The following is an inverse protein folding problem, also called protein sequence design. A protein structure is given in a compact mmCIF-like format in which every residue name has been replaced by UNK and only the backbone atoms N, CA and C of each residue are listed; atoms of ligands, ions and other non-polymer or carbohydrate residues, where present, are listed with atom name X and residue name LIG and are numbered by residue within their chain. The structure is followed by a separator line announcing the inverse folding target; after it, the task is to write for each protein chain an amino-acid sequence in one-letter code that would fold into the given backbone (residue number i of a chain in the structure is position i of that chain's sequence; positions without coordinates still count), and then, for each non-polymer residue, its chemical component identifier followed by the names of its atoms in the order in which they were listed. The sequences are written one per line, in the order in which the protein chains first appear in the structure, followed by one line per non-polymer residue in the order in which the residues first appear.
data_IF_721644352839
#
_entry.id   IF_721644352839
#
_cell.length_a   1.000
_cell.length_b   1.000
_cell.length_c   1.000
_cell.angle_alpha   90.00
_cell.angle_beta   90.00
_cell.angle_gamma   90.00
#
_symmetry.space_group_name_H-M   'P 1'
#
loop_
_entity.id
_entity.type
_entity.pdbx_description
1 polymer ?
#
# COMPACT_ATOMS: atom_id res chain seq x y z
N UNK A 1 5.87 -8.00 -16.49
CA UNK A 1 4.75 -7.78 -15.64
C UNK A 1 4.67 -8.25 -14.55
N UNK A 2 3.43 -7.56 -13.55
CA UNK A 2 3.01 -8.63 -12.30
C UNK A 2 2.34 -9.34 -12.55
N UNK A 3 2.23 -10.42 -12.14
CA UNK A 3 0.98 -11.10 -11.68
C UNK A 3 -0.36 -10.99 -11.00
N UNK A 4 -1.40 -10.99 -11.16
CA UNK A 4 -2.67 -10.64 -10.03
C UNK A 4 -2.06 -11.47 -8.91
N UNK A 5 -1.70 -12.50 -8.64
CA UNK A 5 -1.02 -13.47 -7.27
C UNK A 5 -0.17 -12.91 -6.93
N UNK A 6 1.12 -12.47 -7.62
CA UNK A 6 2.23 -11.75 -7.16
C UNK A 6 2.07 -10.14 -6.49
N UNK A 7 0.88 -9.44 -7.11
CA UNK A 7 0.55 -8.55 -6.88
C UNK A 7 -0.31 -8.71 -5.37
N UNK A 8 -0.99 -9.44 -5.05
CA UNK A 8 -1.68 -9.90 -4.24
C UNK A 8 -0.71 -10.08 -2.77
N UNK A 9 0.47 -11.08 -3.41
CA UNK A 9 1.35 -11.42 -2.25
C UNK A 9 2.43 -10.07 -1.98
N UNK A 10 2.63 -9.46 -2.54
CA UNK A 10 3.32 -8.00 -2.29
C UNK A 10 2.42 -7.11 -1.46
N UNK A 11 0.97 -6.65 -1.54
CA UNK A 11 -0.09 -6.17 -1.09
C UNK A 11 0.24 -6.52 0.60
N UNK A 12 -0.16 -8.40 0.44
CA UNK A 12 -0.06 -8.49 1.97
C UNK A 12 1.56 -7.75 2.68
N UNK A 13 2.70 -8.36 1.95
CA UNK A 13 4.38 -7.94 2.42
C UNK A 13 4.21 -6.31 2.98
N UNK A 14 4.19 -5.85 1.64
CA UNK A 14 4.12 -4.13 1.88
C UNK A 14 2.79 -3.19 3.37
N UNK A 15 1.60 -4.05 3.36
CA UNK A 15 0.78 -3.74 4.36
C UNK A 15 1.61 -4.21 5.87
N UNK A 16 1.94 -5.09 6.11
CA UNK A 16 2.38 -5.79 7.06
C UNK A 16 3.74 -4.82 7.40
N UNK A 17 4.72 -4.69 6.53
CA UNK A 17 5.47 -3.76 6.61
C UNK A 17 5.09 -2.14 6.77
N UNK A 18 4.42 -1.52 6.44
CA UNK A 18 3.88 -0.59 6.35
C UNK A 18 3.45 0.10 8.06
N UNK A 19 2.75 -1.31 8.67
CA UNK A 19 2.04 -1.11 10.07
C UNK A 19 3.36 -1.18 10.77
N UNK A 20 5.05 -1.96 10.79
CA UNK A 20 6.03 -2.48 11.36
C UNK A 20 6.76 -1.00 10.99
N UNK A 21 6.82 -0.54 10.27
CA UNK A 21 8.03 0.46 9.91
C UNK A 21 8.11 1.69 10.96
N UNK A 22 7.39 1.85 11.56
CA UNK A 22 7.53 2.98 12.03
C UNK A 22 8.22 3.00 13.43
N UNK A 23 7.76 1.66 13.97
CA UNK A 23 8.43 0.81 15.01
C UNK A 23 10.24 0.46 15.01
N UNK A 24 10.18 -0.16 13.62
CA UNK A 24 11.57 -0.92 13.25
C UNK A 24 12.58 0.16 13.00
N UNK A 25 11.97 1.84 12.49
CA UNK A 25 12.70 2.25 11.88
C UNK A 25 12.77 3.82 12.52
N UNK A 26 12.23 3.26 13.76
CA UNK A 26 12.53 4.51 14.99
C UNK A 26 11.88 5.63 14.80
N UNK A 27 11.10 5.96 13.66
CA UNK A 27 9.93 7.00 14.00
C UNK A 27 8.18 6.76 14.07
N UNK A 28 8.40 6.24 15.49
CA UNK A 28 6.97 5.91 15.92
C UNK A 28 6.61 7.09 17.33
N UNK A 29 6.37 7.84 16.69
CA UNK A 29 6.52 8.94 17.60
C UNK A 29 4.95 9.86 17.64
N UNK A 30 4.05 8.68 17.05
CA UNK A 30 2.76 8.87 17.93
C UNK A 30 1.88 10.43 16.78
N UNK A 31 3.09 10.97 16.16
CA UNK A 31 2.48 11.77 14.78
C UNK A 31 2.00 11.09 13.75
N UNK A 32 1.80 11.81 12.58
CA UNK A 32 1.56 11.63 11.33
C UNK A 32 2.87 10.58 10.41
N UNK A 33 3.65 11.10 10.82
CA UNK A 33 4.58 9.82 10.13
C UNK A 33 4.55 8.54 10.44
N UNK A 34 3.96 8.81 11.82
CA UNK A 34 4.15 7.32 12.06
C UNK A 34 2.43 6.52 11.68
N UNK A 35 1.62 7.46 12.18
CA UNK A 35 -0.18 7.00 11.26
C UNK A 35 0.01 6.79 10.09
N UNK A 36 0.70 7.52 9.61
CA UNK A 36 -0.01 7.40 7.99
C UNK A 36 0.41 5.73 7.45
N UNK A 37 1.56 5.42 7.73
CA UNK A 37 1.75 4.06 7.10
C UNK A 37 1.00 3.02 7.93
N UNK A 38 0.51 2.66 9.57
CA UNK A 38 -0.04 2.39 9.85
C UNK A 38 -1.69 1.90 9.41
N UNK A 39 -2.05 3.21 9.02
CA UNK A 39 -3.49 3.30 8.87
C UNK A 39 -3.45 2.63 7.20
N UNK A 40 -2.59 3.53 6.53
CA UNK A 40 -2.76 2.62 4.76
C UNK A 40 -2.43 1.01 5.19
N UNK A 41 -1.28 0.68 5.59
CA UNK A 41 -0.83 -0.40 5.72
C UNK A 41 -2.07 -1.41 6.22
N UNK A 42 -2.39 -1.05 7.36
CA UNK A 42 -4.06 -1.90 8.09
C UNK A 42 -5.22 -2.01 6.87
N UNK A 43 -5.00 -0.61 5.91
CA UNK A 43 -6.06 -0.50 4.89
C UNK A 43 -5.85 -1.50 3.94
N UNK A 44 -4.80 -1.43 3.32
CA UNK A 44 -4.12 -2.66 2.11
C UNK A 44 -4.75 -3.77 2.97
N UNK A 45 -4.24 -4.28 3.55
CA UNK A 45 -4.34 -5.62 4.19
C UNK A 45 -6.11 -5.79 4.38
N UNK A 46 -6.86 -5.34 5.17
CA UNK A 46 -8.12 -5.58 5.16
C UNK A 46 -8.92 -5.52 3.75
N UNK A 47 -8.60 -4.63 2.58
CA UNK A 47 -9.50 -4.24 1.55
C UNK A 47 -8.83 -5.55 0.60
N UNK A 48 -7.69 -5.71 0.56
CA UNK A 48 -7.04 -6.95 0.01
C UNK A 48 -7.72 -8.25 0.39
N UNK A 49 -8.23 -8.62 1.69
CA UNK A 49 -8.70 -10.06 1.86
C UNK A 49 -10.18 -9.80 1.27
N UNK A 50 -10.60 -8.71 0.84
CA UNK A 50 -12.16 -8.64 0.45
C UNK A 50 -11.76 -8.51 -1.51
N UNK A 51 -10.94 -8.51 -1.49
CA UNK A 51 -11.00 -8.10 -3.50
C UNK A 51 -10.80 -9.72 -4.11
N UNK A 52 -11.25 -9.65 -5.20
CA UNK A 52 -11.80 -10.71 -6.07
C UNK A 52 -10.51 -10.91 -7.05
N UNK A 53 -9.43 -11.70 -5.81
CA UNK A 53 -8.60 -12.49 -6.45
C UNK A 53 -8.16 -13.37 -5.39
N UNK A 54 -7.10 -14.56 -5.93
CA UNK A 54 -6.86 -15.45 -5.39
C UNK A 54 -6.50 -16.13 -3.47
N UNK A 55 -5.43 -14.90 -3.05
CA UNK A 55 -5.57 -14.70 -1.90
C UNK A 55 -6.57 -13.81 -1.12
N UNK A 56 -7.48 -13.60 -1.10
CA UNK A 56 -8.55 -13.02 -0.52
C UNK A 56 -9.63 -14.05 0.72
N UNK A 57 -10.13 -13.59 1.64
CA UNK A 57 -10.92 -14.83 2.16
C UNK A 57 -12.90 -14.09 1.53
N UNK A 58 -12.83 -13.00 0.80
CA UNK A 58 -13.98 -12.82 0.46
C UNK A 58 -13.53 -12.20 -1.17
N UNK A 59 -14.95 -12.04 -2.21
CA UNK A 59 -14.15 -11.33 -3.26
C UNK A 59 -15.68 -10.75 -3.61
N UNK A 60 -15.52 -9.42 -2.52
CA UNK A 60 -16.53 -8.44 -3.00
C UNK A 60 -15.99 -7.38 -3.77
N UNK A 61 -14.64 -6.86 -3.53
CA UNK A 61 -14.05 -5.66 -4.09
C UNK A 61 -13.37 -6.12 -5.59
N UNK A 62 -13.84 -5.23 -6.92
CA UNK A 62 -13.15 -5.57 -8.26
C UNK A 62 -12.05 -5.08 -8.11
N UNK A 63 -10.99 -6.06 -8.73
CA UNK A 63 -9.87 -5.86 -9.00
C UNK A 63 -9.36 -4.55 -9.65
N UNK A 64 -10.38 -4.15 -10.00
CA UNK A 64 -9.77 -2.84 -10.87
C UNK A 64 -10.20 -1.59 -9.38
N UNK A 65 -11.03 -1.61 -9.00
CA UNK A 65 -11.20 -0.75 -7.72
C UNK A 65 -10.38 -1.12 -6.80
N UNK A 66 -9.16 -2.20 -6.50
CA UNK A 66 -8.39 -2.48 -5.28
C UNK A 66 -7.15 -1.66 -5.84
N UNK A 67 -6.89 -2.10 -7.20
CA UNK A 67 -5.96 -1.35 -7.91
C UNK A 67 -5.95 0.54 -7.81
N UNK A 68 -7.01 0.74 -8.09
CA UNK A 68 -7.51 1.72 -7.84
C UNK A 68 -7.03 2.72 -6.51
N UNK A 69 -7.25 1.87 -5.40
CA UNK A 69 -7.30 1.53 -3.85
C UNK A 69 -5.61 2.21 -3.80
N UNK A 70 -4.88 1.15 -4.10
CA UNK A 70 -3.70 1.22 -4.30
C UNK A 70 -3.15 2.34 -4.79
N UNK A 71 -3.40 2.40 -6.11
CA UNK A 71 -2.70 3.60 -7.03
C UNK A 71 -2.64 5.22 -5.44
N UNK A 72 -4.42 5.16 -5.01
CA UNK A 72 -4.37 6.26 -4.19
C UNK A 72 -3.64 6.37 -2.84
N UNK A 73 -3.46 5.03 -2.50
CA UNK A 73 -3.03 4.80 -1.09
C UNK A 73 -1.42 5.53 -1.08
N UNK A 74 -0.75 4.74 -2.48
CA UNK A 74 0.90 4.82 -2.80
C UNK A 74 0.90 6.64 -3.19
N UNK A 75 0.02 7.20 -4.04
CA UNK A 75 -0.02 8.44 -4.26
C UNK A 75 0.12 9.44 -3.07
N UNK A 76 -0.74 8.71 -1.64
CA UNK A 76 -0.72 9.36 -0.42
C UNK A 76 0.28 9.52 0.37
N UNK A 77 0.52 8.00 0.23
CA UNK A 77 2.02 7.63 0.99
C UNK A 77 2.81 8.61 0.47
N UNK A 78 3.34 8.44 -0.73
CA UNK A 78 4.48 9.22 -1.66
C UNK A 78 4.48 11.14 -0.89
N UNK A 79 3.35 11.67 -0.77
CA UNK A 79 3.09 12.78 -1.06
C UNK A 79 2.99 13.38 0.95
N UNK A 80 2.86 12.36 1.60
CA UNK A 80 2.43 12.45 2.87
C UNK A 80 3.89 13.38 3.31
N UNK A 81 4.85 13.56 3.67
CA UNK A 81 5.65 13.77 3.99
C UNK A 81 5.45 15.42 4.33
N UNK A 82 5.73 15.68 3.67
CA UNK A 82 5.04 17.17 2.94
C UNK A 82 3.49 17.46 3.48
N UNK A 83 2.86 16.94 2.87
CA UNK A 83 1.36 17.24 3.17
C UNK A 83 1.28 17.12 4.76
N UNK A 84 1.56 16.47 5.23
CA UNK A 84 1.40 16.34 6.71
C UNK A 84 2.47 16.95 7.22
N UNK A 85 3.46 17.95 7.21
CA UNK A 85 4.10 18.66 7.30
C UNK A 85 5.59 18.05 8.29
N UNK A 86 5.75 16.60 7.81
CA UNK A 86 6.84 15.61 8.47
C UNK A 86 8.06 15.60 8.35
N UNK A 87 8.10 16.03 6.49
CA UNK A 87 9.26 15.84 5.91
C UNK A 87 11.05 16.09 6.26
N UNK A 88 10.42 16.94 7.41
CA UNK A 88 11.99 17.14 8.07
C UNK A 88 12.83 16.55 8.93
N UNK A 89 11.49 15.28 9.92
CA UNK A 89 11.34 14.21 10.55
C UNK A 89 12.11 13.07 9.99
N UNK A 90 11.34 12.65 8.98
CA UNK A 90 11.33 11.38 8.12
C UNK A 90 10.41 11.63 6.56
N UNK A 91 11.20 11.25 5.66
CA UNK A 91 10.64 11.12 4.07
C UNK A 91 10.80 9.97 3.66
N UNK A 92 11.83 9.04 3.79
CA UNK A 92 11.90 8.38 2.69
C UNK A 92 11.72 6.98 2.24
N UNK A 93 11.00 6.34 3.66
CA UNK A 93 10.21 5.17 4.00
C UNK A 93 9.43 5.50 3.39
N UNK A 94 8.28 6.27 3.10
CA UNK A 94 6.99 6.95 2.94
C UNK A 94 7.08 7.28 1.06
N UNK A 95 8.46 8.01 0.45
CA UNK A 95 8.53 8.41 -0.74
C UNK A 95 8.73 6.74 -1.09
N UNK A 96 9.61 5.70 -0.98
CA UNK A 96 9.98 4.85 -1.52
C UNK A 96 9.19 3.64 -1.51
N UNK A 97 8.07 3.41 -0.20
CA UNK A 97 6.85 2.58 -0.61
C UNK A 97 5.80 2.89 -1.46
N UNK A 98 5.44 4.22 -1.38
CA UNK A 98 4.55 4.73 -2.52
C UNK A 98 5.12 4.88 -3.35
N UNK A 99 6.60 5.26 -4.18
CA UNK A 99 6.43 5.13 -5.27
C UNK A 99 7.03 3.55 -5.94
N UNK A 100 6.87 2.76 -5.06
CA UNK A 100 7.05 1.03 -4.72
C UNK A 100 5.47 0.78 -5.62
N UNK A 101 4.67 1.61 -4.66
CA UNK A 101 3.48 0.76 -5.01
C UNK A 101 2.47 1.09 -5.88
N UNK A 102 2.92 2.46 -6.55
CA UNK A 102 2.44 3.20 -7.34
C UNK A 102 3.12 2.13 -9.30
N UNK A 103 4.28 1.86 -9.04
CA UNK A 103 5.24 1.23 -9.68
C UNK A 103 4.10 -0.28 -9.73
N UNK A 104 4.13 -0.97 -9.10
CA UNK A 104 3.32 -2.48 -9.06
C UNK A 104 1.99 -2.10 -9.51
N UNK A 105 1.24 -1.10 -9.18
CA UNK A 105 -0.12 -0.87 -9.99
C UNK A 105 0.21 -0.81 -11.47
N UNK A 106 0.99 -0.23 -12.09
CA UNK A 106 1.26 -0.28 -13.34
C UNK A 106 2.01 -1.12 -14.23
N UNK A 107 2.51 -2.04 -13.38
CA UNK A 107 3.12 -2.99 -13.74
C UNK A 107 2.40 -4.24 -13.85
N UNK A 108 1.03 -4.29 -13.11
CA UNK A 108 0.22 -5.57 -12.92
C UNK A 108 -0.78 -5.36 -14.15
N UNK A 109 -0.77 -7.35 -14.44
CA UNK A 109 -1.47 -7.59 -15.66
C UNK A 109 -2.98 -7.37 -15.28
N UNK A 110 -3.81 -6.28 -15.91
CA UNK A 110 -5.44 -5.94 -15.38
C UNK A 110 -5.92 -7.27 -16.06
N UNK A 111 -5.23 -7.32 -17.94
CA UNK A 111 -6.62 -8.08 -18.71
C UNK A 111 -6.27 -9.59 -17.98
N UNK A 112 -5.12 -9.98 -17.65
CA UNK A 112 -5.25 -11.24 -17.03
C UNK A 112 -6.13 -11.39 -16.06
N UNK A 113 -6.31 -10.34 -14.75
CA UNK A 113 -7.06 -10.80 -14.01
C UNK A 113 -8.83 -11.14 -14.76
N UNK A 114 -8.98 -10.01 -15.59
CA UNK A 114 -10.39 -9.82 -16.09
C UNK A 114 -10.62 -11.34 -16.74
N UNK A 115 -9.53 -12.74 -16.73
CA UNK A 115 -9.82 -14.04 -17.60
C UNK A 115 -9.52 -14.82 -16.62
#
# INVERSE_FOLDING_TARGET
MISVNTHAVIDYVVGVLLILAPFLLGFANGGAAMWVPILLGAGILLYSLVTAYRYSVAKVIPLSVHLGLDAAGGLLLLVSPWLFGFAQLVWWPHVIVGLAELGVVMMTQRNRAAA
#
